data_IF_699736690141
#
_entry.id   IF_699736690141
#
_cell.length_a   1.000
_cell.length_b   1.000
_cell.length_c   1.000
_cell.angle_alpha   90.00
_cell.angle_beta   90.00
_cell.angle_gamma   90.00
#
_symmetry.space_group_name_H-M   'P 1'
#
loop_
_entity.id
_entity.type
_entity.pdbx_description
1 polymer ?
#
# COMPACT_ATOMS: atom_id res chain seq x y z
N UNK A 1 18.66 -5.82 3.08
CA UNK A 1 17.79 -6.21 4.05
C UNK A 1 17.04 -7.27 3.55
N UNK A 2 17.20 -9.22 4.02
CA UNK A 2 16.79 -9.82 3.21
C UNK A 2 14.93 -9.45 3.23
N UNK A 3 14.57 -9.93 2.24
CA UNK A 3 13.30 -9.70 2.22
C UNK A 3 12.20 -10.56 3.24
N UNK A 4 12.71 -11.69 3.26
CA UNK A 4 12.03 -13.20 4.35
C UNK A 4 13.13 -12.92 5.88
N UNK A 5 13.43 -12.09 5.93
CA UNK A 5 13.99 -11.68 7.43
C UNK A 5 13.15 -11.25 8.11
N UNK A 6 13.15 -11.39 9.76
CA UNK A 6 12.23 -10.60 10.16
C UNK A 6 12.62 -9.17 11.11
N UNK A 7 11.53 -8.32 10.99
CA UNK A 7 12.47 -6.83 11.35
C UNK A 7 12.56 -6.75 13.38
N UNK A 8 12.64 -6.03 13.55
CA UNK A 8 13.23 -5.46 15.07
C UNK A 8 11.92 -5.37 15.44
N UNK A 9 11.49 -5.56 16.61
CA UNK A 9 10.43 -5.13 17.22
C UNK A 9 10.29 -3.76 17.63
N UNK A 10 10.97 -3.01 17.30
CA UNK A 10 11.04 -1.54 17.12
C UNK A 10 10.28 -0.91 16.42
N UNK A 11 10.37 -1.51 14.80
CA UNK A 11 10.27 -1.96 13.38
C UNK A 11 9.18 -2.70 12.80
N UNK A 12 8.34 -3.14 13.85
CA UNK A 12 7.09 -3.85 13.40
C UNK A 12 6.11 -2.70 12.78
N UNK A 13 4.86 -3.75 12.59
CA UNK A 13 4.13 -2.72 12.07
C UNK A 13 2.74 -2.98 12.66
N UNK A 14 2.23 -2.00 13.37
CA UNK A 14 0.78 -2.30 14.31
C UNK A 14 -0.22 -2.15 13.34
N UNK A 15 -1.23 -2.94 13.57
CA UNK A 15 -2.44 -2.46 12.71
C UNK A 15 -3.50 -2.09 13.57
N UNK A 16 -4.49 -1.67 13.43
CA UNK A 16 -5.66 -1.02 14.28
C UNK A 16 -6.40 -1.56 15.17
N UNK A 17 -6.65 -3.12 14.90
CA UNK A 17 -6.81 -4.64 15.51
C UNK A 17 -5.85 -4.34 17.03
N UNK A 18 -4.44 -4.29 16.81
CA UNK A 18 -3.43 -4.46 17.36
C UNK A 18 -2.41 -5.91 16.94
N UNK A 19 -2.89 -6.39 15.92
CA UNK A 19 -1.76 -6.93 15.54
C UNK A 19 -0.65 -6.72 14.85
N UNK A 20 0.24 -7.06 15.57
CA UNK A 20 1.72 -6.73 14.93
C UNK A 20 2.34 -7.48 13.96
N UNK A 21 2.48 -7.35 12.64
CA UNK A 21 3.63 -7.25 11.61
C UNK A 21 4.86 -7.58 11.93
N UNK A 22 6.24 -8.46 11.66
CA UNK A 22 7.02 -8.17 11.75
C UNK A 22 7.78 -8.62 10.26
N UNK A 23 6.92 -9.11 9.32
CA UNK A 23 7.63 -9.58 8.20
C UNK A 23 7.20 -9.40 7.47
N UNK A 24 7.35 -8.91 5.74
CA UNK A 24 6.60 -9.07 4.84
C UNK A 24 5.79 -10.24 4.46
N UNK A 25 6.26 -11.42 4.52
CA UNK A 25 5.58 -12.57 4.40
C UNK A 25 3.90 -12.81 5.24
N UNK A 26 4.84 -12.12 6.81
CA UNK A 26 3.29 -12.25 7.69
C UNK A 26 2.09 -10.92 7.24
N UNK A 27 2.80 -10.33 6.86
CA UNK A 27 1.75 -9.01 6.22
C UNK A 27 0.86 -9.70 5.06
N UNK A 28 1.23 -10.38 4.03
CA UNK A 28 0.66 -11.01 3.10
C UNK A 28 -0.19 -12.30 3.30
N UNK A 29 -0.17 -12.72 4.46
CA UNK A 29 -0.49 -13.62 4.86
C UNK A 29 -1.74 -13.10 6.02
N UNK A 30 -1.74 -11.76 6.63
CA UNK A 30 -2.46 -10.85 7.11
C UNK A 30 -3.46 -10.26 6.53
N UNK A 31 -2.86 -9.49 5.19
CA UNK A 31 -4.24 -9.08 3.95
C UNK A 31 -5.08 -9.75 3.56
N UNK A 32 -4.97 -11.52 3.82
CA UNK A 32 -5.99 -12.37 3.87
C UNK A 32 -7.18 -11.90 4.28
N UNK A 33 -6.83 -11.82 6.24
CA UNK A 33 -7.68 -12.40 6.90
C UNK A 33 -7.90 -10.74 7.86
N UNK A 34 -7.61 -9.73 7.05
CA UNK A 34 -8.10 -8.40 7.75
C UNK A 34 -9.39 -7.78 7.64
N UNK A 35 -9.73 -7.47 8.56
CA UNK A 35 -11.43 -6.93 7.77
C UNK A 35 -10.98 -5.03 7.40
N UNK A 36 -12.26 -4.88 6.30
CA UNK A 36 -11.91 -3.99 5.16
C UNK A 36 -11.90 -2.50 5.92
N UNK A 37 -12.70 -2.82 6.96
CA UNK A 37 -12.22 -1.90 7.99
C UNK A 37 -10.90 -1.00 8.54
N UNK A 38 -10.39 -2.35 9.14
CA UNK A 38 -8.98 -2.13 9.48
C UNK A 38 -7.63 -1.86 8.72
N UNK A 39 -8.02 -2.69 7.38
CA UNK A 39 -7.21 -1.96 6.39
C UNK A 39 -7.94 -0.66 5.66
N UNK A 40 -8.80 -0.29 6.16
CA UNK A 40 -9.19 0.98 5.44
C UNK A 40 -8.31 2.24 6.10
N UNK A 41 -8.24 2.02 7.02
CA UNK A 41 -7.70 3.05 8.52
C UNK A 41 -6.08 3.25 8.16
N UNK A 42 -5.64 2.50 7.37
CA UNK A 42 -4.29 2.10 6.98
C UNK A 42 -4.28 2.97 5.68
N UNK A 43 -4.85 2.01 4.44
CA UNK A 43 -4.80 2.35 3.25
C UNK A 43 -5.89 3.67 2.73
N UNK A 44 -5.88 5.04 2.67
CA UNK A 44 -6.55 5.68 2.17
C UNK A 44 -6.33 6.82 0.90
N UNK A 45 -6.69 7.45 0.62
CA UNK A 45 -6.78 8.39 -0.18
C UNK A 45 -5.45 9.18 -0.54
N UNK A 46 -5.22 9.62 1.01
CA UNK A 46 -4.55 10.57 1.09
C UNK A 46 -3.04 9.83 1.75
N UNK A 47 -2.94 8.91 2.45
CA UNK A 47 -1.94 8.02 2.96
C UNK A 47 -1.77 6.57 2.55
N UNK A 48 -0.92 5.62 2.76
CA UNK A 48 -0.58 4.32 2.60
C UNK A 48 0.24 3.82 3.41
N UNK A 49 -0.08 4.02 4.73
CA UNK A 49 1.13 3.21 5.51
C UNK A 49 1.90 2.39 5.34
N UNK A 50 1.47 1.11 4.82
CA UNK A 50 1.79 0.01 4.44
C UNK A 50 3.24 0.47 3.33
N UNK A 51 2.83 1.14 2.87
CA UNK A 51 4.11 2.01 1.56
C UNK A 51 5.23 2.55 2.25
N UNK A 52 4.64 3.51 3.12
CA UNK A 52 5.59 4.24 4.22
C UNK A 52 6.41 2.82 4.87
N UNK A 53 5.92 2.37 5.49
CA UNK A 53 6.66 0.92 6.27
C UNK A 53 7.80 0.03 5.19
N UNK A 54 7.54 -0.11 4.63
CA UNK A 54 8.15 -1.27 3.07
C UNK A 54 9.45 -0.14 2.89
N UNK A 55 9.14 1.11 2.17
CA UNK A 55 10.07 1.61 1.99
C UNK A 55 11.10 2.26 3.06
N UNK A 56 10.38 2.59 4.14
CA UNK A 56 11.35 2.78 5.46
C UNK A 56 12.24 1.87 6.11
N UNK A 57 11.55 0.70 6.58
CA UNK A 57 11.49 -0.46 7.29
C UNK A 57 12.83 -1.30 6.31
N UNK A 58 12.37 -1.70 5.20
CA UNK A 58 13.08 -2.59 4.62
C UNK A 58 14.00 -2.27 3.31
N UNK A 59 14.00 -0.91 2.66
CA UNK A 59 14.16 0.10 2.10
C UNK A 59 13.78 -0.53 0.52
N UNK A 60 13.06 -1.54 -0.02
CA UNK A 60 12.55 -1.45 -0.79
C UNK A 60 11.86 -0.38 -1.70
N UNK A 61 12.67 0.34 -2.18
CA UNK A 61 12.21 1.25 -3.53
C UNK A 61 11.07 0.98 -4.04
N UNK A 62 11.35 0.06 -4.93
CA UNK A 62 10.39 -0.86 -5.64
C UNK A 62 9.12 -1.24 -5.70
N UNK A 63 9.28 -2.48 -4.69
CA UNK A 63 8.24 -2.77 -4.09
C UNK A 63 7.19 -1.67 -3.15
N UNK A 64 8.07 -1.04 -2.89
CA UNK A 64 7.19 0.09 -1.76
C UNK A 64 6.39 1.11 -3.81
N UNK A 65 6.71 1.46 -4.44
CA UNK A 65 6.71 2.44 -5.69
C UNK A 65 5.29 1.43 -5.86
N UNK A 66 5.29 0.35 -5.90
CA UNK A 66 4.36 -0.78 -6.29
C UNK A 66 3.24 -0.40 -5.42
N UNK A 67 3.62 -0.56 -4.44
CA UNK A 67 1.89 -0.80 -3.40
C UNK A 67 2.03 0.51 -3.23
N UNK A 68 2.48 1.93 -3.56
CA UNK A 68 1.90 3.25 -2.98
C UNK A 68 0.37 3.60 -3.69
N UNK A 69 0.02 2.94 -5.05
CA UNK A 69 -0.89 3.33 -5.32
C UNK A 69 -2.35 1.96 -5.47
N UNK A 70 -1.96 0.83 -4.62
CA UNK A 70 -2.62 -0.38 -4.30
C UNK A 70 -3.77 0.35 -3.05
N UNK A 71 -4.82 -0.11 -3.97
CA UNK A 71 -6.22 0.81 -2.71
C UNK A 71 -6.68 -0.90 -2.02
N UNK A 72 -6.88 -2.16 -2.60
CA UNK A 72 -7.26 -3.22 -2.65
C UNK A 72 -6.13 -4.41 -1.70
N UNK A 73 -6.87 -4.81 -0.58
CA UNK A 73 -6.13 -5.81 0.02
C UNK A 73 -6.05 -6.87 -1.30
N UNK A 74 -6.47 -7.50 -2.02
CA UNK A 74 -5.75 -8.13 -3.23
C UNK A 74 -4.89 -7.84 -3.79
N UNK A 75 -5.14 -6.91 -4.48
CA UNK A 75 -3.65 -6.05 -5.51
C UNK A 75 -2.23 -6.16 -4.38
N UNK A 76 -2.41 -5.58 -3.28
CA UNK A 76 -1.58 -5.42 -2.42
C UNK A 76 -0.95 -7.16 -2.05
N UNK A 77 -1.87 -7.81 -1.60
CA UNK A 77 -1.16 -9.34 -1.17
C UNK A 77 -0.73 -10.02 -2.20
N UNK A 78 -1.44 -9.96 -3.61
CA UNK A 78 -0.76 -10.31 -4.93
C UNK A 78 0.91 -9.79 -5.25
N UNK A 79 0.84 -8.45 -4.99
CA UNK A 79 2.16 -7.90 -4.87
C UNK A 79 3.29 -8.12 -4.53
N UNK A 80 3.12 -8.30 -3.04
CA UNK A 80 4.05 -8.82 -1.81
C UNK A 80 3.91 -10.45 -2.68
N UNK A 81 3.24 -11.50 -2.77
CA UNK A 81 3.41 -12.70 -2.83
C UNK A 81 4.29 -12.96 -4.51
N UNK A 82 4.10 -12.15 -5.22
CA UNK A 82 5.56 -12.15 -6.73
C UNK A 82 6.20 -11.59 -6.66
N UNK A 83 6.46 -11.02 -5.16
CA UNK A 83 8.13 -10.33 -4.82
C UNK A 83 8.78 -11.43 -3.80
N UNK A 84 8.07 -11.74 -3.24
CA UNK A 84 8.40 -13.43 -2.16
C UNK A 84 8.92 -14.24 -3.03
N UNK A 85 7.73 -14.38 -3.77
CA UNK A 85 8.17 -15.50 -5.09
C UNK A 85 9.62 -15.62 -5.72
N UNK A 86 9.87 -14.05 -6.38
CA UNK A 86 10.83 -14.03 -6.81
C UNK A 86 12.37 -14.31 -6.08
N UNK A 87 12.06 -13.80 -4.97
CA UNK A 87 13.42 -14.01 -3.41
C UNK A 87 13.90 -15.03 -3.49
N UNK A 88 12.78 -15.85 -3.30
CA UNK A 88 13.03 -17.30 -3.18
C UNK A 88 13.78 -17.98 -4.15
N UNK A 89 13.08 -17.77 -5.24
CA UNK A 89 13.71 -18.24 -6.67
C UNK A 89 15.07 -18.18 -6.70
N UNK A 90 15.52 -16.83 -6.22
CA UNK A 90 16.77 -16.06 -6.40
C UNK A 90 17.75 -16.93 -5.10
N UNK A 91 17.01 -17.44 -4.25
CA UNK A 91 17.73 -17.51 -2.72
C UNK A 91 18.12 -19.68 -2.84
N UNK A 92 17.19 -20.31 -3.60
CA UNK A 92 17.35 -21.72 -4.06
C UNK A 92 17.76 -21.70 -5.74
N UNK A 93 18.79 -20.92 -6.06
CA UNK A 93 19.11 -20.95 -7.71
C UNK A 93 20.65 -22.06 -7.22
N UNK A 94 21.56 -22.08 -6.01
CA UNK A 94 22.61 -22.88 -6.13
C UNK A 94 22.42 -23.73 -4.81
N UNK A 95 21.60 -24.74 -4.41
CA UNK A 95 22.01 -25.89 -3.22
C UNK A 95 22.76 -26.92 -4.04
N UNK A 96 23.15 -26.93 -4.86
CA UNK A 96 24.49 -28.15 -5.69
C UNK A 96 25.40 -27.41 -5.91
N UNK A 97 25.87 -26.21 -5.82
CA UNK A 97 27.05 -25.39 -6.22
C UNK A 97 27.63 -26.57 -4.74
N UNK A 98 27.53 -27.36 -4.34
CA UNK A 98 28.67 -27.98 -3.74
C UNK A 98 29.51 -27.94 -5.16
N UNK A 99 30.69 -27.02 -4.92
CA UNK A 99 32.19 -27.05 -5.53
C UNK A 99 32.54 -28.67 -5.36
N UNK A 100 32.29 -29.16 -6.22
CA UNK A 100 33.27 -30.68 -6.37
C UNK A 100 34.70 -30.40 -6.17
N UNK A 101 35.48 -30.76 -5.40
CA UNK A 101 36.79 -30.59 -4.60
C UNK A 101 37.55 -31.05 -6.20
N UNK A 102 37.54 -30.67 -7.02
CA UNK A 102 38.23 -30.96 -8.18
C UNK A 102 39.43 -30.85 -8.58
N UNK A 103 40.16 -31.98 -7.29
CA UNK A 103 41.62 -32.53 -7.37
C UNK A 103 42.77 -31.66 -8.64
N UNK A 104 43.30 -31.02 -7.91
CA UNK A 104 44.94 -30.54 -8.37
C UNK A 104 45.49 -31.59 -9.21
N UNK A 105 45.25 -31.20 -10.33
CA UNK A 105 45.53 -31.95 -11.42
C UNK A 105 46.60 -30.53 -12.37
N UNK A 106 48.05 -30.77 -11.80
CA UNK A 106 49.03 -29.79 -12.44
C UNK A 106 48.23 -30.26 -13.83
N UNK A 107 48.79 -29.21 -14.39
CA UNK A 107 48.73 -28.79 -16.24
C UNK A 107 49.04 -27.95 -16.61
N UNK A 108 50.71 -27.49 -16.89
CA UNK A 108 51.12 -26.74 -17.28
C UNK A 108 50.74 -26.60 -19.05
N UNK A 109 50.32 -25.58 -19.68
CA UNK A 109 50.76 -25.26 -20.76
C UNK A 109 50.27 -24.52 -21.69
N UNK A 110 51.69 -23.21 -21.79
CA UNK A 110 51.39 -22.25 -22.83
C UNK A 110 50.26 -22.06 -23.86
N UNK A 111 49.45 -21.15 -23.65
CA UNK A 111 49.95 -20.10 -24.96
C UNK A 111 48.86 -18.82 -25.42
N UNK A 112 49.20 -17.63 -25.96
CA UNK A 112 48.97 -16.58 -26.19
C UNK A 112 48.43 -16.08 -27.56
N UNK A 113 46.85 -15.67 -28.06
CA UNK A 113 46.49 -14.86 -28.72
C UNK A 113 44.90 -14.59 -28.69
N UNK A 114 44.32 -13.08 -28.86
CA UNK A 114 44.93 -12.28 -29.96
C UNK A 114 43.41 -11.17 -29.21
N UNK A 115 44.17 -9.68 -28.83
CA UNK A 115 43.38 -8.84 -28.67
C UNK A 115 42.38 -8.32 -29.79
N UNK A 116 40.83 -9.12 -30.11
CA UNK A 116 39.85 -8.09 -31.57
C UNK A 116 39.93 -6.61 -30.99
N UNK A 117 40.07 -5.92 -31.91
CA UNK A 117 39.49 -4.51 -31.33
C UNK A 117 38.08 -4.13 -31.18
N UNK A 118 37.74 -3.18 -30.47
CA UNK A 118 36.54 -2.67 -29.93
C UNK A 118 35.76 -1.55 -31.47
N UNK A 119 35.11 -1.43 -31.99
CA UNK A 119 34.53 -0.96 -33.00
C UNK A 119 34.01 0.43 -32.14
N UNK A 120 34.68 1.37 -32.39
CA UNK A 120 34.38 2.70 -31.95
C UNK A 120 32.70 3.52 -32.65
N UNK A 121 31.84 3.02 -31.90
CA UNK A 121 30.62 3.66 -32.69
C UNK A 121 30.33 5.20 -31.74
N UNK A 122 30.07 6.08 -32.69
CA UNK A 122 30.09 7.03 -32.16
C UNK A 122 28.78 7.85 -32.35
N UNK A 123 28.14 7.50 -31.47
CA UNK A 123 26.90 7.57 -30.95
C UNK A 123 26.47 9.11 -30.78
N UNK A 124 25.97 9.54 -31.96
CA UNK A 124 25.77 11.43 -31.91
C UNK A 124 24.41 11.30 -31.17
N UNK A 125 24.24 12.07 -30.17
CA UNK A 125 23.44 12.65 -29.44
C UNK A 125 22.33 13.65 -30.39
N UNK A 126 21.38 13.48 -30.16
CA UNK A 126 20.45 15.00 -30.67
C UNK A 126 20.30 15.60 -29.38
N UNK A 127 20.40 16.77 -29.15
CA UNK A 127 20.49 18.10 -28.45
C UNK A 127 18.55 18.39 -28.72
N UNK A 128 17.89 18.03 -27.43
CA UNK A 128 16.74 18.96 -27.82
C UNK A 128 16.41 18.97 -26.42
N UNK A 129 15.97 19.84 -25.69
CA UNK A 129 15.05 20.35 -24.77
C UNK A 129 15.00 20.03 -23.74
N UNK A 130 15.80 20.55 -22.50
CA UNK A 130 15.41 20.86 -21.71
C UNK A 130 14.71 22.17 -21.68
N UNK A 131 13.42 22.34 -21.60
CA UNK A 131 12.42 23.01 -21.01
C UNK A 131 12.13 22.86 -19.15
N UNK A 132 12.97 23.78 -18.44
CA UNK A 132 12.66 24.05 -16.95
C UNK A 132 11.42 25.04 -17.46
N UNK A 133 10.38 24.50 -16.76
CA UNK A 133 9.30 25.30 -15.81
C UNK A 133 9.22 24.66 -14.25
N UNK A 134 10.18 25.46 -13.73
CA UNK A 134 9.66 25.85 -12.33
C UNK A 134 8.74 27.29 -12.37
N UNK A 135 7.95 27.26 -11.43
CA UNK A 135 7.54 28.63 -10.93
C UNK A 135 7.83 28.66 -9.05
N UNK A 136 8.70 29.46 -8.88
CA UNK A 136 8.37 30.55 -8.03
C UNK A 136 7.90 30.44 -6.91
N UNK A 137 8.99 30.72 -6.44
CA UNK A 137 8.39 31.18 -4.91
C UNK A 137 7.70 33.04 -4.94
N UNK A 138 6.76 32.55 -3.47
CA UNK A 138 6.45 33.74 -3.19
C UNK A 138 6.21 33.95 -1.41
N UNK A 139 7.28 34.57 -1.21
CA UNK A 139 7.23 35.10 -0.08
C UNK A 139 6.15 36.07 0.02
N UNK A 140 5.46 36.25 1.41
CA UNK A 140 5.08 37.82 1.68
C UNK A 140 4.31 37.42 3.39
N UNK A 141 5.41 37.73 4.23
CA UNK A 141 5.27 38.83 5.01
C UNK A 141 4.07 39.52 4.78
N UNK A 142 3.51 39.15 6.87
CA UNK A 142 2.19 39.21 6.95
C UNK A 142 1.71 40.44 7.45
N UNK A 143 0.72 40.43 8.12
CA UNK A 143 -0.26 41.87 8.82
C UNK A 143 -1.25 41.52 9.56
N UNK A 144 -1.48 41.17 11.43
CA UNK A 144 -1.70 42.35 11.84
C UNK A 144 -3.15 41.67 11.96
N UNK A 145 -4.02 41.71 12.92
CA UNK A 145 -4.89 42.19 14.07
C UNK A 145 -6.45 42.71 13.11
N UNK A 146 -7.36 42.12 14.17
CA UNK A 146 -8.92 42.69 14.61
C UNK A 146 -9.42 41.64 14.40
N UNK A 147 -10.09 41.18 16.15
CA UNK A 147 -11.24 41.90 16.92
C UNK A 147 -12.57 41.80 16.35
N UNK A 148 -13.67 41.10 16.27
CA UNK A 148 -14.56 41.10 15.61
C UNK A 148 -16.01 40.07 15.38
N UNK A 149 -16.11 40.24 16.96
CA UNK A 149 -17.61 39.18 17.16
C UNK A 149 -18.84 40.20 16.66
N UNK A 150 -19.17 39.18 15.43
CA UNK A 150 -20.84 39.79 15.61
C UNK A 150 -22.01 38.24 15.01
N UNK A 151 -22.70 37.92 15.54
CA UNK A 151 -23.82 37.19 15.64
C UNK A 151 -24.69 37.72 14.01
N UNK A 152 -25.84 36.65 14.28
CA UNK A 152 -26.81 36.98 13.47
C UNK A 152 -26.70 37.17 11.75
N UNK A 153 -27.27 36.32 10.74
CA UNK A 153 -29.21 36.18 10.87
C UNK A 153 -29.58 35.21 9.76
N UNK A 154 -30.21 34.71 9.79
CA UNK A 154 -30.93 33.75 8.42
C UNK A 154 -31.17 34.70 7.54
N UNK A 155 -31.28 33.98 6.20
CA UNK A 155 -31.80 34.48 5.08
C UNK A 155 -31.84 33.31 4.13
N UNK A 156 -32.47 32.49 3.96
CA UNK A 156 -33.85 32.43 2.99
C UNK A 156 -33.41 32.85 1.31
N UNK A 157 -33.70 32.39 0.30
CA UNK A 157 -34.27 32.21 -0.84
C UNK A 157 -33.20 33.14 -1.69
N UNK A 158 -33.21 32.56 -3.22
CA UNK A 158 -33.31 32.50 -4.59
C UNK A 158 -32.48 31.52 -5.15
N UNK A 159 -33.22 30.14 -6.09
CA UNK A 159 -33.71 30.54 -7.68
C UNK A 159 -33.00 32.30 -8.14
N UNK A 160 -32.27 31.53 -9.24
CA UNK A 160 -31.99 32.22 -10.31
C UNK A 160 -31.47 31.60 -11.26
N UNK A 161 -32.42 31.55 -12.19
CA UNK A 161 -32.11 30.43 -13.56
C UNK A 161 -30.65 31.37 -14.40
N UNK A 162 -30.30 30.88 -14.71
CA UNK A 162 -29.33 31.45 -15.96
C UNK A 162 -28.53 30.24 -17.23
N UNK A 163 -30.06 30.74 -18.14
CA UNK A 163 -30.24 29.53 -19.58
C UNK A 163 -29.15 30.70 -20.43
N UNK A 164 -28.67 29.77 -21.41
CA UNK A 164 -27.53 30.39 -22.33
C UNK A 164 -26.10 30.33 -22.33
N UNK A 165 -25.33 30.00 -23.04
CA UNK A 165 -25.60 30.40 -24.57
C UNK A 165 -24.71 29.32 -25.59
N UNK A 166 -24.98 28.92 -26.20
CA UNK A 166 -24.61 27.43 -27.51
C UNK A 166 -23.33 28.30 -28.07
N UNK A 167 -22.43 27.38 -28.06
CA UNK A 167 -21.83 27.87 -29.14
C UNK A 167 -21.33 26.41 -30.12
N UNK A 168 -22.31 26.64 -31.42
CA UNK A 168 -21.56 26.07 -32.57
C UNK A 168 -20.68 26.10 -33.14
N UNK A 169 -19.55 24.77 -33.32
CA UNK A 169 -18.60 24.64 -33.33
C UNK A 169 -18.38 23.63 -34.24
N UNK A 170 -18.31 23.44 -35.23
CA UNK A 170 -18.30 22.72 -36.32
C UNK A 170 -17.05 22.01 -36.68
N UNK A 171 -16.51 20.56 -36.29
CA UNK A 171 -15.35 19.99 -36.93
C UNK A 171 -16.09 18.75 -37.26
N UNK A 172 -15.20 18.94 -38.82
CA UNK A 172 -15.55 17.48 -39.92
C UNK A 172 -14.64 16.57 -39.28
N UNK A 173 -15.52 15.32 -39.18
CA UNK A 173 -15.39 14.22 -40.37
C UNK A 173 -13.83 13.35 -40.26
N UNK A 174 -13.96 12.21 -39.75
CA UNK A 174 -12.99 11.57 -40.05
C UNK A 174 -13.92 10.05 -39.42
N UNK A 175 -14.54 9.38 -40.39
CA UNK A 175 -15.42 8.50 -40.24
C UNK A 175 -14.16 7.11 -40.73
N UNK A 176 -13.45 6.17 -39.65
CA UNK A 176 -13.31 4.78 -40.53
C UNK A 176 -13.47 3.71 -39.12
N UNK A 177 -13.95 2.69 -39.68
CA UNK A 177 -13.76 1.39 -39.25
C UNK A 177 -13.51 1.14 -37.75
N UNK A 178 -14.03 0.78 -36.88
CA UNK A 178 -13.92 -0.74 -36.50
C UNK A 178 -15.48 -1.13 -35.89
N UNK A 179 -16.50 -1.40 -37.04
CA UNK A 179 -17.74 -2.25 -36.48
C UNK A 179 -17.59 -3.28 -37.27
N UNK A 180 -17.10 -4.30 -36.13
CA UNK A 180 -17.13 -5.86 -36.41
C UNK A 180 -17.62 -6.39 -35.58
N UNK A 181 -18.39 -6.85 -35.08
CA UNK A 181 -18.71 -8.72 -34.37
C UNK A 181 -19.30 -8.24 -32.98
N UNK A 182 -19.95 -7.61 -33.00
CA UNK A 182 -21.43 -8.07 -31.39
C UNK A 182 -21.94 -8.98 -31.82
N UNK A 183 -21.38 -10.56 -32.10
CA UNK A 183 -22.71 -11.40 -32.18
C UNK A 183 -22.82 -11.86 -30.86
N UNK A 184 -24.07 -11.19 -30.94
CA UNK A 184 -25.36 -11.71 -30.19
C UNK A 184 -25.39 -13.14 -29.55
N UNK A 185 -24.09 -13.34 -28.41
CA UNK A 185 -24.53 -14.62 -27.12
C UNK A 185 -25.83 -14.20 -26.34
N UNK A 186 -27.02 -15.11 -26.92
CA UNK A 186 -27.95 -15.58 -25.95
C UNK A 186 -27.42 -15.38 -24.83
N UNK A 187 -28.31 -14.86 -23.54
CA UNK A 187 -27.71 -15.59 -22.19
C UNK A 187 -28.14 -16.86 -22.11
N UNK A 188 -27.54 -17.27 -21.21
CA UNK A 188 -27.71 -18.97 -20.82
C UNK A 188 -29.09 -18.86 -20.36
N UNK A 189 -30.10 -19.67 -20.68
CA UNK A 189 -30.99 -20.11 -20.13
C UNK A 189 -30.86 -20.64 -18.44
N UNK A 190 -30.84 -19.51 -17.67
CA UNK A 190 -30.46 -20.50 -16.51
C UNK A 190 -31.35 -21.81 -15.76
N UNK A 191 -31.97 -23.10 -15.72
CA UNK A 191 -33.05 -23.54 -15.23
C UNK A 191 -32.94 -23.74 -13.80
N UNK A 192 -33.84 -22.94 -13.19
CA UNK A 192 -34.27 -22.69 -11.93
C UNK A 192 -34.84 -23.87 -11.07
N UNK A 193 -34.73 -25.66 -11.81
CA UNK A 193 -35.24 -26.34 -11.58
C UNK A 193 -34.70 -27.46 -10.41
N UNK A 194 -33.45 -27.11 -9.91
CA UNK A 194 -32.69 -28.28 -8.95
C UNK A 194 -32.77 -27.39 -7.60
N UNK A 195 -33.79 -26.95 -7.24
CA UNK A 195 -34.07 -26.97 -6.00
C UNK A 195 -34.60 -28.35 -5.53
N UNK A 196 -34.23 -29.33 -5.11
CA UNK A 196 -34.71 -30.64 -4.56
C UNK A 196 -34.02 -30.14 -3.11
N UNK A 197 -35.17 -30.39 -2.09
CA UNK A 197 -35.37 -30.61 -0.83
C UNK A 197 -34.94 -31.60 -0.37
N UNK A 198 -33.45 -31.83 -0.44
CA UNK A 198 -33.16 -32.96 0.47
C UNK A 198 -33.73 -32.57 2.49
N UNK A 199 -35.35 -32.84 2.96
CA UNK A 199 -35.05 -32.94 4.06
C UNK A 199 -34.63 -34.40 4.42
N UNK A 200 -33.69 -34.22 5.38
CA UNK A 200 -33.49 -35.60 5.73
C UNK A 200 -32.10 -35.31 7.07
N UNK A 201 -32.28 -35.30 7.96
CA UNK A 201 -31.60 -35.76 9.25
C UNK A 201 -32.08 -35.54 10.81
N UNK A 202 -32.90 -36.38 11.07
CA UNK A 202 -33.07 -36.48 12.48
C UNK A 202 -32.12 -37.30 13.55
N UNK A 203 -31.29 -36.76 14.41
CA UNK A 203 -30.71 -37.75 14.79
C UNK A 203 -28.93 -37.64 15.39
N UNK A 204 -27.94 -37.08 16.22
CA UNK A 204 -27.00 -37.04 16.19
C UNK A 204 -27.25 -37.00 18.01
N UNK A 205 -26.36 -37.76 18.27
CA UNK A 205 -27.39 -38.36 19.77
C UNK A 205 -25.84 -37.90 20.72
N UNK A 206 -26.45 -37.37 21.97
CA UNK A 206 -25.92 -37.00 23.40
C UNK A 206 -24.90 -37.72 23.18
N UNK A 207 -23.40 -36.78 22.62
CA UNK A 207 -22.28 -37.34 23.70
C UNK A 207 -21.81 -36.77 24.27
N UNK A 208 -22.28 -37.37 25.70
CA UNK A 208 -20.99 -37.01 27.25
C UNK A 208 -19.64 -37.52 26.82
N UNK A 209 -18.77 -36.82 26.79
CA UNK A 209 -17.15 -37.39 27.00
C UNK A 209 -16.37 -36.47 26.87
N UNK A 210 -15.75 -36.54 28.26
CA UNK A 210 -14.14 -35.85 28.23
C UNK A 210 -14.06 -34.06 28.39
N UNK A 211 -14.53 -34.15 29.38
CA UNK A 211 -13.27 -32.90 30.32
C UNK A 211 -12.03 -33.08 30.17
N UNK A 212 -11.56 -32.21 29.43
CA UNK A 212 -9.59 -32.42 29.00
C UNK A 212 -8.90 -31.43 29.12
N UNK A 213 -9.17 -30.98 30.43
CA UNK A 213 -8.06 -29.99 30.78
C UNK A 213 -7.76 -28.62 29.56
N UNK A 214 -8.25 -27.86 29.52
CA UNK A 214 -7.95 -26.43 29.08
C UNK A 214 -7.12 -25.75 30.35
N UNK A 215 -5.71 -26.42 30.10
CA UNK A 215 -4.70 -25.54 30.17
C UNK A 215 -4.98 -24.44 29.34
N UNK A 216 -5.71 -23.11 30.05
CA UNK A 216 -6.06 -21.88 30.13
C UNK A 216 -3.80 -21.45 30.41
N UNK A 217 -3.67 -21.85 28.58
CA UNK A 217 -2.70 -20.28 28.44
C UNK A 217 -3.24 -19.14 28.75
N UNK A 218 -2.96 -18.14 29.74
CA UNK A 218 -3.49 -16.74 30.07
C UNK A 218 -2.25 -16.32 28.83
N UNK A 219 -2.93 -15.94 27.94
CA UNK A 219 -2.51 -15.24 26.83
C UNK A 219 -2.39 -13.85 27.72
N UNK A 220 -1.09 -13.23 27.84
CA UNK A 220 -0.77 -12.23 27.86
C UNK A 220 -1.75 -11.01 27.27
N UNK A 221 -3.58 -10.45 27.34
CA UNK A 221 -3.58 -9.27 26.92
C UNK A 221 -2.44 -7.76 26.95
N UNK A 222 -1.84 -8.38 25.99
CA UNK A 222 -0.84 -7.27 25.77
C UNK A 222 -1.70 -6.04 24.93
N UNK A 223 -2.00 -5.35 25.03
CA UNK A 223 -2.83 -4.49 24.78
C UNK A 223 -1.83 -2.80 24.39
N UNK A 224 -1.63 -3.25 23.02
CA UNK A 224 -0.56 -2.28 22.87
C UNK A 224 -1.07 -1.03 22.72
N UNK A 225 -0.42 -0.33 24.08
CA UNK A 225 -0.70 1.05 24.13
C UNK A 225 0.38 1.89 23.01
N UNK A 226 -0.35 1.91 22.10
CA UNK A 226 1.01 3.11 20.69
C UNK A 226 0.34 4.13 20.40
N UNK A 227 -1.25 4.36 20.96
CA UNK A 227 -1.59 5.96 20.62
C UNK A 227 -1.20 7.09 21.61
N UNK A 228 -0.27 6.89 22.61
CA UNK A 228 0.13 7.49 23.83
C UNK A 228 1.14 8.89 23.13
N UNK A 229 1.85 8.67 22.40
CA UNK A 229 2.45 9.38 21.52
C UNK A 229 1.96 10.55 21.16
N UNK A 230 0.97 10.32 20.18
CA UNK A 230 0.10 12.01 19.64
C UNK A 230 -0.79 12.43 20.92
N UNK A 231 -1.49 11.65 21.82
CA UNK A 231 -2.26 12.07 23.08
C UNK A 231 -1.36 12.77 24.00
N UNK A 232 -0.27 12.57 24.15
CA UNK A 232 0.69 12.60 24.77
C UNK A 232 1.55 14.22 24.18
N UNK A 233 1.15 14.24 23.00
CA UNK A 233 1.53 15.70 22.24
C UNK A 233 0.62 16.75 22.61
N UNK A 234 -0.58 16.07 22.51
CA UNK A 234 -1.79 17.39 22.53
C UNK A 234 -2.41 17.72 24.06
N UNK A 235 -2.17 16.73 24.71
CA UNK A 235 -1.82 17.21 26.08
C UNK A 235 -0.76 17.78 26.56
N UNK A 236 0.60 18.05 25.78
CA UNK A 236 1.45 18.89 26.29
C UNK A 236 0.96 20.31 25.66
N UNK A 237 1.16 20.30 24.57
CA UNK A 237 0.16 21.52 23.69
C UNK A 237 -0.75 21.95 24.62
N UNK A 238 -1.96 21.66 25.02
CA UNK A 238 -3.00 21.87 26.19
C UNK A 238 -2.15 22.99 27.41
N UNK A 239 -1.66 21.70 27.96
CA UNK A 239 -0.72 22.45 29.12
C UNK A 239 0.31 23.53 28.59
N UNK A 240 0.72 23.86 27.75
CA UNK A 240 1.19 24.74 27.43
C UNK A 240 0.46 25.62 27.13
N UNK A 241 -0.72 25.66 26.45
CA UNK A 241 -1.43 27.15 26.27
C UNK A 241 -1.81 27.42 27.41
N UNK A 242 -2.32 26.42 28.17
CA UNK A 242 -2.89 27.07 29.59
C UNK A 242 -2.03 27.44 30.44
N UNK A 243 -0.70 26.96 30.56
CA UNK A 243 0.48 27.81 31.88
C UNK A 243 0.62 29.22 31.06
N UNK A 244 0.92 29.43 29.40
CA UNK A 244 0.95 30.27 29.03
C UNK A 244 0.19 31.71 29.66
N UNK A 245 -0.97 31.49 29.33
CA UNK A 245 -2.13 32.62 29.31
C UNK A 245 -2.33 32.72 31.53
N UNK A 246 -1.86 31.77 31.87
CA UNK A 246 -1.65 32.21 33.85
C UNK A 246 -0.73 32.79 33.87
N UNK A 247 0.93 32.66 32.98
CA UNK A 247 2.00 33.37 33.06
C UNK A 247 1.41 35.07 32.64
N UNK A 248 1.07 34.93 31.46
CA UNK A 248 0.79 36.42 30.75
C UNK A 248 -0.51 37.28 31.49
N UNK A 249 -1.34 36.49 32.74
CA UNK A 249 -1.99 37.44 33.46
C UNK A 249 -1.07 38.00 34.98
N UNK A 250 0.07 37.08 34.88
CA UNK A 250 0.76 38.01 36.53
C UNK A 250 1.80 38.35 36.37
N UNK A 251 2.25 38.95 34.57
CA UNK A 251 2.93 40.10 34.43
C UNK A 251 1.63 41.47 33.90
#
# INVERSE_FOLDING_TARGET
MDILSETKPEKSFILSDGKVIRSLKQLEQTLHLIDDEVFDNHVNVLKNDFYNWIKDVYGDKDLAGAVKDMRSKEQLAKALAKKLDNSISSSVADPFAIKSPRSSVVGSGSSPTELKPRPKTSVKMPASSWTSAAPRSSKKAGQKKASGSRARKKSARSQSQRSGKARRGSVKKAASASARRSKQLKPPKFDHSMLKKHDRSPGSKTSKKSASQEKAVKEPLVVPYVRSSLMEFVLGLVVGVLSGIVISMLV
#
